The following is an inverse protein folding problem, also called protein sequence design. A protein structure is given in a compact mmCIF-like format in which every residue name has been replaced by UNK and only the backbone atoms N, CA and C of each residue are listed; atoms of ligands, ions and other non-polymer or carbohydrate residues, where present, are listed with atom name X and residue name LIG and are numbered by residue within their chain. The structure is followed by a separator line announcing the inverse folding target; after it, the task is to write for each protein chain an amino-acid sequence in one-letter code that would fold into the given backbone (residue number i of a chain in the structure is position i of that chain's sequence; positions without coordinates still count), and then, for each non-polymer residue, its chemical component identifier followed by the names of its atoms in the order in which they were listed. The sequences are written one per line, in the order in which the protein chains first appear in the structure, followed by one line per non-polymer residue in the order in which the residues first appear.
data_IF_537000749700
#
_entry.id   IF_537000749700
#
_cell.length_a   1.000
_cell.length_b   1.000
_cell.length_c   1.000
_cell.angle_alpha   90.00
_cell.angle_beta   90.00
_cell.angle_gamma   90.00
#
_symmetry.space_group_name_H-M   'P 1'
#
loop_
_entity.id
_entity.type
_entity.pdbx_description
1 polymer ?
#
# COMPACT_ATOMS: atom_id res chain seq x y z
N UNK A 1 -23.97 -5.21 -9.27
CA UNK A 1 -24.11 -6.32 -8.29
C UNK A 1 -22.47 -6.83 -8.26
N UNK A 2 -21.79 -6.10 -8.51
CA UNK A 2 -20.19 -7.36 -8.49
C UNK A 2 -19.25 -5.93 -7.72
N UNK A 3 -19.52 -5.53 -6.80
CA UNK A 3 -18.71 -4.33 -6.11
C UNK A 3 -18.76 -5.46 -5.03
N UNK A 4 -19.72 -6.34 -4.18
CA UNK A 4 -19.17 -6.78 -2.78
C UNK A 4 -18.58 -8.06 -3.41
N UNK A 5 -18.85 -8.55 -4.13
CA UNK A 5 -18.19 -9.66 -4.75
C UNK A 5 -16.12 -9.63 -4.74
N UNK A 6 -16.04 -8.18 -5.32
CA UNK A 6 -14.46 -7.78 -5.41
C UNK A 6 -13.87 -7.36 -3.50
N UNK A 7 -14.50 -6.52 -3.07
CA UNK A 7 -14.41 -6.65 -1.90
C UNK A 7 -14.07 -8.06 -0.93
N UNK A 8 -15.06 -9.17 -0.75
CA UNK A 8 -14.82 -10.15 -0.63
C UNK A 8 -13.92 -11.31 -0.88
N UNK A 9 -13.55 -10.99 -2.28
CA UNK A 9 -12.23 -11.47 -3.09
C UNK A 9 -11.00 -10.61 -2.24
N UNK A 10 -11.02 -9.74 -2.51
CA UNK A 10 -9.88 -9.06 -1.76
C UNK A 10 -9.44 -9.24 -0.28
N UNK A 11 -10.51 -9.47 0.18
CA UNK A 11 -10.21 -9.62 1.94
C UNK A 11 -8.95 -11.46 2.01
N UNK A 12 -9.50 -12.30 1.04
CA UNK A 12 -8.74 -13.36 1.00
C UNK A 12 -7.33 -13.23 0.06
N UNK A 13 -7.44 -12.33 -1.09
CA UNK A 13 -6.53 -12.05 -1.80
C UNK A 13 -5.13 -11.52 -1.21
N UNK A 14 -5.70 -10.40 -0.57
CA UNK A 14 -4.60 -9.36 -0.09
C UNK A 14 -3.82 -9.96 0.68
N UNK A 15 -3.81 -10.68 1.89
CA UNK A 15 -3.04 -11.91 2.37
C UNK A 15 -2.58 -13.15 2.14
N UNK A 16 -3.28 -13.63 0.85
CA UNK A 16 -2.77 -14.82 0.28
C UNK A 16 -1.79 -14.73 -0.52
N UNK A 17 -1.88 -13.53 -1.17
CA UNK A 17 -0.92 -12.84 -2.64
C UNK A 17 0.56 -12.25 -1.40
N UNK A 18 0.45 -11.72 -0.01
CA UNK A 18 1.87 -10.91 0.81
C UNK A 18 1.94 -12.22 0.96
N UNK A 19 1.35 -13.72 1.42
CA UNK A 19 2.08 -15.11 1.78
C UNK A 19 2.42 -15.66 0.73
N UNK A 20 2.04 -15.80 -0.27
CA UNK A 20 2.89 -16.39 -0.97
C UNK A 20 3.83 -15.61 -1.86
N UNK A 21 4.12 -14.07 -2.10
CA UNK A 21 4.82 -13.83 -2.86
C UNK A 21 6.08 -13.39 -1.67
N UNK A 22 6.14 -13.68 -0.22
CA UNK A 22 7.12 -13.64 0.89
C UNK A 22 7.30 -15.02 0.59
N UNK A 23 7.34 -16.75 0.23
CA UNK A 23 7.82 -17.81 0.09
C UNK A 23 7.84 -18.32 -1.21
N UNK A 24 8.11 -17.06 -2.23
CA UNK A 24 8.08 -17.60 -3.45
C UNK A 24 9.71 -17.73 -3.70
N UNK A 25 10.63 -18.59 -4.44
CA UNK A 25 11.86 -18.41 -4.76
C UNK A 25 12.29 -17.60 -5.69
N UNK A 26 12.19 -15.98 -5.20
CA UNK A 26 13.04 -14.82 -6.62
C UNK A 26 13.90 -15.04 -6.91
N UNK A 27 14.92 -15.84 -5.64
CA UNK A 27 15.80 -15.20 -5.79
C UNK A 27 16.80 -13.94 -5.29
N UNK A 28 15.90 -12.79 -4.47
CA UNK A 28 16.12 -11.58 -4.56
C UNK A 28 16.96 -11.48 -2.91
N UNK A 29 17.14 -10.78 -2.60
CA UNK A 29 17.67 -10.33 -1.59
C UNK A 29 16.34 -10.38 -0.40
N UNK A 30 16.89 -10.50 0.73
CA UNK A 30 15.77 -10.65 1.97
C UNK A 30 14.63 -9.46 1.78
N UNK A 31 15.50 -8.02 1.67
CA UNK A 31 14.29 -6.85 1.36
C UNK A 31 13.47 -6.56 0.59
N UNK A 32 14.16 -6.92 -0.29
CA UNK A 32 13.60 -6.62 -1.77
C UNK A 32 12.50 -7.59 -1.83
N UNK A 33 12.27 -9.29 -1.25
CA UNK A 33 11.49 -10.29 -1.33
C UNK A 33 10.21 -9.44 -0.79
N UNK A 34 10.66 -8.92 0.36
CA UNK A 34 9.62 -8.72 1.77
C UNK A 34 8.89 -6.97 0.64
N UNK A 35 9.60 -6.30 0.38
CA UNK A 35 9.14 -5.16 -0.17
C UNK A 35 8.25 -5.70 -1.37
N UNK A 36 8.27 -6.56 -2.30
CA UNK A 36 7.59 -7.33 -2.99
C UNK A 36 6.21 -7.67 -2.65
N UNK A 37 6.38 -8.92 -1.32
CA UNK A 37 5.24 -8.88 -0.29
C UNK A 37 4.28 -8.17 -0.22
N UNK A 38 5.21 -6.98 0.51
CA UNK A 38 3.93 -5.98 0.62
C UNK A 38 3.43 -5.16 -0.57
N UNK A 39 4.19 -4.81 -1.78
CA UNK A 39 3.70 -4.46 -2.90
C UNK A 39 2.91 -5.04 -3.42
N UNK A 40 3.07 -6.65 -3.51
CA UNK A 40 2.11 -7.29 -3.80
C UNK A 40 0.36 -7.25 -3.51
N UNK A 41 0.51 -7.21 -2.03
CA UNK A 41 -1.11 -6.73 -1.04
C UNK A 41 -1.24 -5.72 -1.63
N UNK A 42 -0.62 -4.76 -1.39
CA UNK A 42 -1.00 -3.34 -1.87
C UNK A 42 -1.77 -3.34 -2.94
N UNK A 43 -1.30 -3.70 -4.26
CA UNK A 43 -1.55 -3.85 -5.54
C UNK A 43 -3.38 -4.52 -5.31
N UNK A 44 -3.45 -5.79 -4.92
CA UNK A 44 -4.67 -6.34 -4.55
C UNK A 44 -5.69 -5.22 -3.88
N UNK A 45 -4.87 -4.88 -2.65
CA UNK A 45 -5.96 -3.81 -2.04
C UNK A 45 -6.42 -2.63 -2.96
N UNK A 46 -5.84 -2.13 -3.97
CA UNK A 46 -6.13 -1.22 -4.53
C UNK A 46 -7.34 -1.75 -5.47
N UNK A 47 -6.66 -2.57 -6.49
CA UNK A 47 -7.81 -3.06 -7.66
C UNK A 47 -9.17 -4.06 -6.73
N UNK A 48 -9.06 -4.12 -5.68
CA UNK A 48 -10.02 -4.95 -5.22
C UNK A 48 -11.05 -3.77 -4.54
N UNK A 49 -10.46 -2.72 -3.77
CA UNK A 49 -11.18 -1.70 -3.10
C UNK A 49 -11.61 -2.66 -1.78
N UNK A 50 -10.79 -3.46 -1.12
CA UNK A 50 -11.10 -4.08 -0.01
C UNK A 50 -11.28 -3.43 1.06
N UNK A 51 -10.55 -1.98 1.29
CA UNK A 51 -10.58 -0.73 1.90
C UNK A 51 -10.70 0.03 1.15
N UNK A 52 -10.75 1.75 1.79
CA UNK A 52 -11.16 2.73 0.92
C UNK A 52 -9.20 2.84 0.87
N UNK A 53 -9.03 3.47 -0.58
CA UNK A 53 -7.73 3.90 -1.14
C UNK A 53 -6.87 4.62 -0.39
N UNK A 54 -7.48 5.66 0.63
CA UNK A 54 -6.62 6.20 1.40
C UNK A 54 -6.23 5.31 2.46
N UNK A 55 -6.67 5.06 3.13
CA UNK A 55 -6.48 3.90 4.38
C UNK A 55 -5.55 2.63 4.00
N UNK A 56 -5.59 2.07 2.67
CA UNK A 56 -4.31 1.28 1.93
C UNK A 56 -2.62 2.10 1.48
N UNK A 57 -3.45 3.33 1.37
CA UNK A 57 -2.26 4.49 1.11
C UNK A 57 -1.35 4.39 2.86
N UNK A 58 -2.75 4.78 3.75
CA UNK A 58 -1.25 5.20 5.28
C UNK A 58 -1.20 3.55 5.74
N UNK A 59 -1.39 2.30 5.47
CA UNK A 59 -0.83 1.27 5.63
C UNK A 59 0.47 0.76 5.18
N UNK A 60 0.89 1.46 4.29
CA UNK A 60 2.18 0.87 3.35
C UNK A 60 3.08 1.43 4.45
N UNK A 61 3.13 2.47 5.02
CA UNK A 61 4.79 2.79 5.74
C UNK A 61 4.78 2.05 6.52
N UNK A 62 3.57 1.65 7.88
CA UNK A 62 3.79 0.98 8.76
C UNK A 62 3.80 -0.42 8.19
N UNK A 63 3.36 -0.83 7.50
CA UNK A 63 3.72 -2.43 6.67
C UNK A 63 5.06 -2.50 6.63
N UNK A 64 5.81 -1.62 5.60
CA UNK A 64 6.79 -1.51 5.56
C UNK A 64 7.95 -1.40 6.37
N UNK A 65 7.93 -0.75 7.58
CA UNK A 65 8.59 -0.88 8.83
C UNK A 65 8.44 -2.06 9.72
N UNK A 66 7.33 -2.80 9.82
CA UNK A 66 6.83 -3.86 10.52
C UNK A 66 7.28 -5.02 9.82
N UNK A 67 8.01 -5.64 8.69
CA UNK A 67 8.59 -5.96 7.65
C UNK A 67 9.72 -6.15 7.54
N UNK A 68 10.41 -4.48 8.53
CA UNK A 68 11.45 -4.89 8.67
C UNK A 68 12.14 -4.09 7.22
N UNK A 69 11.59 -3.45 6.14
CA UNK A 69 12.12 -2.75 4.92
C UNK A 69 13.02 -1.62 5.02
N UNK A 70 11.98 -1.00 5.83
CA UNK A 70 12.69 0.37 5.83
C UNK A 70 12.89 1.36 7.23
N UNK A 71 13.21 2.04 7.90
CA UNK A 71 12.69 2.55 8.96
C UNK A 71 11.90 3.88 8.84
N UNK A 72 10.87 4.03 10.37
CA UNK A 72 10.05 5.28 10.18
C UNK A 72 10.28 6.41 9.82
N UNK A 73 11.47 6.84 9.70
CA UNK A 73 11.56 8.26 9.04
C UNK A 73 11.39 8.35 7.62
N UNK A 74 11.93 7.57 7.38
CA UNK A 74 12.60 6.93 5.83
C UNK A 74 10.83 6.57 5.01
N UNK A 75 10.19 5.58 5.51
CA UNK A 75 8.83 5.13 5.22
C UNK A 75 7.96 6.31 5.39
N UNK A 76 7.73 7.24 6.40
CA UNK A 76 6.83 8.31 5.92
C UNK A 76 7.42 9.55 5.46
N UNK A 77 8.72 9.77 5.07
CA UNK A 77 8.91 11.01 4.56
C UNK A 77 8.36 11.69 2.92
N UNK A 78 7.66 10.16 2.07
CA UNK A 78 6.75 10.79 1.09
C UNK A 78 5.59 11.52 1.45
N UNK A 79 4.23 11.29 2.76
CA UNK A 79 3.28 12.02 2.84
C UNK A 79 3.60 13.87 3.28
N UNK A 80 4.91 13.80 3.52
CA UNK A 80 5.23 15.34 3.34
C UNK A 80 5.93 16.13 2.43
N UNK A 81 5.38 15.48 0.91
CA UNK A 81 6.34 15.71 -0.38
C UNK A 81 5.88 16.98 -0.68
N UNK A 82 6.23 17.99 -1.18
CA UNK A 82 5.96 19.52 -1.80
C UNK A 82 4.83 19.58 -3.05
N UNK A 83 4.13 18.43 -3.40
CA UNK A 83 3.47 18.32 -4.38
C UNK A 83 1.96 17.93 -3.80
N UNK A 84 1.84 17.35 -2.80
CA UNK A 84 0.34 16.95 -1.56
C UNK A 84 0.30 18.20 -1.13
N UNK A 85 1.32 19.72 -0.73
CA UNK A 85 0.71 20.77 -0.20
C UNK A 85 0.55 21.44 -0.94
N UNK A 86 0.99 21.65 -2.43
CA UNK A 86 1.10 22.31 -4.00
C UNK A 86 -0.99 21.59 -3.86
N UNK A 87 -1.02 20.55 -3.89
CA UNK A 87 -2.49 20.17 -4.16
C UNK A 87 -3.72 20.74 -3.42
N UNK A 88 -3.44 20.88 -1.87
CA UNK A 88 -3.69 21.31 -1.01
C UNK A 88 -4.10 22.92 -1.04
N UNK A 89 -3.28 23.33 -1.32
CA UNK A 89 -3.50 24.91 -1.81
C UNK A 89 -3.92 25.08 -2.40
N UNK A 90 -4.22 24.02 -3.80
CA UNK A 90 -5.10 24.32 -5.27
C UNK A 90 -6.58 24.35 -4.70
N UNK A 91 -6.86 22.99 -3.95
CA UNK A 91 -7.61 22.81 -3.71
C UNK A 91 -8.63 24.16 -2.72
N UNK A 92 -7.85 24.44 -1.46
CA UNK A 92 -7.94 26.00 -1.51
C UNK A 92 -8.77 27.29 -2.22
N UNK A 93 -7.64 27.36 -2.91
CA UNK A 93 -7.98 28.42 -3.74
C UNK A 93 -9.65 28.28 -5.09
N UNK A 94 -9.83 26.97 -5.53
CA UNK A 94 -10.98 26.22 -6.23
C UNK A 94 -11.63 26.26 -5.47
N UNK A 95 -12.36 26.32 -3.87
CA UNK A 95 -13.54 26.73 -3.27
C UNK A 95 -13.47 28.08 -2.82
N UNK A 96 -13.03 28.98 -2.81
CA UNK A 96 -12.65 30.30 -2.61
C UNK A 96 -13.83 30.77 -3.85
#
# INVERSE_FOLDING_TARGET
MRVFERRKLGLVLTPALFVVTWFAPFGLEPRAQHLAAVFAAVIVAWVTEVVPISVTALLIAPAMIVVGVTDSRTAFAPYADPLIFLFIGGFFIARA
#
